data_IF_800618273458
#
_entry.id   IF_800618273458
#
_cell.length_a   1.000
_cell.length_b   1.000
_cell.length_c   1.000
_cell.angle_alpha   90.00
_cell.angle_beta   90.00
_cell.angle_gamma   90.00
#
_symmetry.space_group_name_H-M   'P 1'
#
loop_
_entity.id
_entity.type
_entity.pdbx_description
1 polymer ?
#
# COMPACT_ATOMS: atom_id res chain seq x y z
N UNK A 1 -54.31 8.92 -21.81
CA UNK A 1 -53.10 9.08 -21.25
C UNK A 1 -52.41 10.43 -21.24
N UNK A 2 -52.02 11.14 -20.21
CA UNK A 2 -51.50 12.74 -20.52
C UNK A 2 -50.33 13.08 -20.84
N UNK A 3 -49.87 13.81 -21.61
CA UNK A 3 -48.72 14.28 -22.12
C UNK A 3 -47.62 14.39 -20.49
N UNK A 4 -48.29 15.10 -19.78
CA UNK A 4 -47.14 15.12 -18.63
C UNK A 4 -47.06 14.25 -17.76
N UNK A 5 -47.60 12.71 -17.63
CA UNK A 5 -47.49 11.55 -17.46
C UNK A 5 -46.20 10.97 -18.38
N UNK A 6 -46.20 10.74 -19.38
CA UNK A 6 -45.23 10.26 -20.37
C UNK A 6 -44.04 11.15 -20.45
N UNK A 7 -44.05 12.08 -20.29
CA UNK A 7 -42.57 12.79 -19.76
C UNK A 7 -42.00 12.54 -18.67
N UNK A 8 -42.39 12.82 -17.55
CA UNK A 8 -41.75 12.07 -16.39
C UNK A 8 -41.17 11.06 -16.43
N UNK A 9 -42.00 10.23 -17.28
CA UNK A 9 -41.60 8.53 -17.21
C UNK A 9 -40.40 8.30 -17.80
N UNK A 10 -39.84 9.31 -18.93
CA UNK A 10 -38.62 9.33 -19.48
C UNK A 10 -37.72 10.45 -18.78
N UNK A 11 -38.11 11.13 -18.02
CA UNK A 11 -36.78 11.60 -16.85
C UNK A 11 -36.28 10.85 -16.27
N UNK A 12 -37.48 10.40 -15.16
CA UNK A 12 -37.01 9.23 -14.39
C UNK A 12 -36.56 8.25 -14.66
N UNK A 13 -36.30 7.97 -15.83
CA UNK A 13 -35.42 6.92 -16.57
C UNK A 13 -34.02 7.67 -16.86
N UNK A 14 -33.91 8.53 -17.17
CA UNK A 14 -32.64 9.09 -17.03
C UNK A 14 -31.84 9.18 -16.31
N UNK A 15 -32.75 9.76 -15.05
CA UNK A 15 -32.02 9.84 -13.75
C UNK A 15 -31.53 8.59 -12.82
N UNK A 16 -32.37 8.00 -13.24
CA UNK A 16 -31.52 6.63 -12.72
C UNK A 16 -30.44 6.00 -13.61
N UNK A 17 -30.17 6.48 -14.89
CA UNK A 17 -29.21 6.26 -15.65
C UNK A 17 -28.13 7.00 -14.95
N UNK A 18 -28.30 8.22 -14.83
CA UNK A 18 -26.94 8.68 -14.36
C UNK A 18 -26.69 8.80 -12.90
N UNK A 19 -27.52 8.40 -12.08
CA UNK A 19 -27.12 7.65 -10.37
C UNK A 19 -26.16 6.44 -10.76
N UNK A 20 -26.77 5.56 -11.58
CA UNK A 20 -26.08 4.60 -11.95
C UNK A 20 -24.97 4.37 -12.21
N UNK A 21 -24.39 5.34 -13.36
CA UNK A 21 -23.54 5.91 -13.66
C UNK A 21 -22.43 6.41 -12.72
N UNK A 22 -23.09 7.99 -12.18
CA UNK A 22 -22.01 8.35 -10.51
C UNK A 22 -21.55 6.79 -9.99
N UNK A 23 -22.47 6.06 -9.75
CA UNK A 23 -21.75 5.06 -8.52
C UNK A 23 -20.98 3.80 -8.99
N UNK A 24 -20.99 3.53 -10.53
CA UNK A 24 -20.36 2.67 -11.12
C UNK A 24 -19.10 3.49 -11.42
N UNK A 25 -18.88 5.02 -11.71
CA UNK A 25 -17.77 5.38 -11.40
C UNK A 25 -16.93 5.85 -10.00
N UNK A 26 -17.84 6.14 -8.85
CA UNK A 26 -17.17 6.11 -7.90
C UNK A 26 -16.48 4.65 -7.42
N UNK A 27 -17.17 3.31 -7.98
CA UNK A 27 -16.54 2.33 -7.38
C UNK A 27 -15.00 1.94 -8.05
N UNK A 28 -15.36 2.26 -10.18
CA UNK A 28 -13.89 2.16 -10.22
C UNK A 28 -12.94 3.08 -9.60
N UNK A 29 -13.49 3.82 -9.37
CA UNK A 29 -12.35 5.15 -8.15
C UNK A 29 -11.57 4.37 -7.17
N UNK A 30 -12.62 3.48 -6.56
CA UNK A 30 -11.91 3.06 -5.40
C UNK A 30 -11.21 1.68 -5.41
N UNK A 31 -11.67 1.13 -6.58
CA UNK A 31 -11.06 0.01 -6.81
C UNK A 31 -9.87 0.61 -7.03
N UNK A 32 -9.03 1.36 -8.09
CA UNK A 32 -7.93 2.20 -8.23
C UNK A 32 -7.37 1.80 -7.61
N UNK A 33 -7.74 2.97 -6.23
CA UNK A 33 -6.97 2.91 -4.93
C UNK A 33 -6.08 1.39 -4.01
N UNK A 34 -7.59 0.54 -4.66
CA UNK A 34 -7.25 -0.69 -3.57
C UNK A 34 -5.63 -1.74 -4.28
N UNK A 35 -6.15 -1.47 -5.49
CA UNK A 35 -5.26 -1.94 -6.48
C UNK A 35 -3.78 -1.50 -6.57
N UNK A 36 -4.07 -0.20 -5.94
CA UNK A 36 -2.38 0.49 -5.61
C UNK A 36 -2.15 0.37 -4.68
N UNK A 37 -2.14 -0.66 -3.78
CA UNK A 37 -1.32 -1.16 -2.30
C UNK A 37 -0.51 -2.54 -3.03
N UNK A 38 0.49 -2.37 -3.47
CA UNK A 38 1.01 -3.58 -3.37
C UNK A 38 1.53 -4.06 -2.08
N UNK A 39 1.47 -5.60 -1.77
CA UNK A 39 2.24 -5.89 -0.13
C UNK A 39 3.45 -6.74 -0.30
N UNK A 40 4.77 -6.23 0.35
CA UNK A 40 5.73 -7.30 0.25
C UNK A 40 6.00 -7.46 1.78
N UNK A 41 5.92 -8.85 1.75
CA UNK A 41 5.95 -9.74 2.26
C UNK A 41 7.39 -10.17 3.02
N UNK A 42 8.23 -10.18 4.04
CA UNK A 42 9.49 -10.55 4.16
C UNK A 42 9.35 -10.74 5.84
N UNK A 43 10.84 -10.85 6.32
CA UNK A 43 10.85 -11.70 7.70
C UNK A 43 12.05 -10.58 8.09
N UNK A 44 11.57 -10.23 9.24
CA UNK A 44 12.40 -9.06 10.16
C UNK A 44 13.04 -10.09 11.75
N UNK A 45 14.28 -9.47 11.99
CA UNK A 45 14.38 -9.66 13.42
C UNK A 45 14.41 -8.42 14.54
N UNK A 46 13.70 -8.59 15.65
CA UNK A 46 13.83 -7.84 16.88
C UNK A 46 14.98 -7.94 17.88
N UNK A 47 15.73 -6.72 17.60
CA UNK A 47 17.12 -7.00 18.94
C UNK A 47 16.94 -6.80 20.05
N UNK A 48 15.60 -6.81 20.62
CA UNK A 48 15.36 -6.13 21.90
C UNK A 48 14.93 -4.60 21.89
N UNK A 49 14.84 -3.75 20.84
CA UNK A 49 15.18 -2.20 20.68
C UNK A 49 14.42 -1.86 19.56
N UNK A 50 15.20 -2.35 18.12
CA UNK A 50 14.18 -1.98 17.15
C UNK A 50 14.30 -3.77 16.01
N UNK A 51 13.58 -3.52 15.02
CA UNK A 51 13.19 -4.75 14.24
C UNK A 51 14.15 -4.13 13.58
N UNK A 52 14.81 -4.94 12.57
CA UNK A 52 15.75 -5.18 12.05
C UNK A 52 15.17 -5.94 10.53
N UNK A 53 15.39 -5.10 9.25
CA UNK A 53 14.69 -5.92 7.82
C UNK A 53 15.65 -5.62 6.70
N UNK A 54 15.82 -7.04 6.50
CA UNK A 54 16.94 -7.30 5.64
C UNK A 54 16.15 -7.08 4.17
N UNK A 55 16.34 -5.78 3.36
CA UNK A 55 15.92 -5.52 2.20
C UNK A 55 16.49 -5.96 0.70
N UNK A 56 16.32 -6.19 -0.58
CA UNK A 56 16.88 -6.39 -1.26
C UNK A 56 16.96 -4.83 -1.82
N UNK A 57 18.45 -4.14 -2.55
CA UNK A 57 18.29 -2.63 -2.71
C UNK A 57 17.29 -2.46 -3.90
N UNK A 58 16.35 -3.24 -4.62
CA UNK A 58 15.52 -2.90 -5.56
C UNK A 58 14.16 -2.28 -4.54
N UNK A 59 13.86 -3.09 -3.69
CA UNK A 59 12.92 -2.75 -2.96
C UNK A 59 13.21 -2.28 -1.67
N UNK A 60 14.18 -1.61 -1.58
CA UNK A 60 14.50 -0.46 -0.49
C UNK A 60 13.49 0.71 -0.37
N UNK A 61 12.65 0.99 -1.23
CA UNK A 61 12.12 2.02 -1.54
C UNK A 61 10.69 1.97 -0.77
N UNK A 62 10.43 0.80 -0.52
CA UNK A 62 9.08 0.09 -0.28
C UNK A 62 9.42 0.30 1.29
N UNK A 63 10.17 0.74 1.75
CA UNK A 63 10.42 0.61 3.74
C UNK A 63 10.53 2.08 3.80
N UNK A 64 11.13 2.57 3.01
CA UNK A 64 11.84 4.29 2.56
C UNK A 64 10.13 5.16 2.56
N UNK A 65 9.20 4.47 2.18
CA UNK A 65 8.23 5.28 1.90
C UNK A 65 7.14 4.54 2.30
N UNK A 66 6.97 3.14 3.04
CA UNK A 66 5.96 3.06 3.44
C UNK A 66 6.38 3.44 5.03
N UNK A 67 4.73 3.87 5.70
CA UNK A 67 4.65 4.33 6.95
C UNK A 67 3.99 3.40 8.09
N UNK A 68 3.86 2.23 7.74
CA UNK A 68 2.91 1.09 8.34
C UNK A 68 3.17 -0.18 7.96
N UNK A 69 3.36 -1.21 8.75
CA UNK A 69 3.48 -2.50 8.10
C UNK A 69 2.28 -3.29 9.29
N UNK A 70 2.10 -4.42 8.16
CA UNK A 70 1.55 -5.06 8.92
C UNK A 70 2.46 -6.19 9.71
N UNK A 71 1.79 -6.53 10.96
CA UNK A 71 2.38 -7.57 11.78
C UNK A 71 1.02 -8.76 12.66
N UNK A 72 0.92 -10.14 12.37
CA UNK A 72 -0.27 -10.75 12.18
C UNK A 72 -1.63 -10.11 12.19
N UNK A 73 -2.53 -9.24 12.88
CA UNK A 73 -3.67 -9.19 12.30
C UNK A 73 -3.87 -7.47 12.68
N UNK A 74 -2.59 -7.06 13.67
CA UNK A 74 -2.26 -5.54 13.51
C UNK A 74 -1.24 -4.44 12.80
N UNK A 75 -1.99 -3.33 12.47
CA UNK A 75 -1.13 -2.48 11.75
C UNK A 75 -0.52 -1.64 12.58
N UNK A 76 0.99 -1.66 12.32
CA UNK A 76 1.93 -0.48 12.90
C UNK A 76 2.48 0.23 12.24
N UNK A 77 2.88 1.90 13.23
CA UNK A 77 3.57 2.85 12.61
C UNK A 77 4.72 2.69 12.65
N UNK A 78 5.97 2.75 12.04
CA UNK A 78 7.16 2.82 12.10
C UNK A 78 7.93 3.96 12.18
N UNK A 79 9.69 4.18 11.99
CA UNK A 79 10.01 5.44 11.91
C UNK A 79 11.67 4.42 11.29
N UNK A 80 12.24 4.81 10.29
CA UNK A 80 13.38 4.36 10.04
C UNK A 80 14.43 4.90 11.40
N UNK A 81 15.68 4.23 12.12
CA UNK A 81 16.20 4.83 12.72
C UNK A 81 17.98 5.11 11.89
N UNK A 82 17.87 3.79 11.68
CA UNK A 82 19.26 3.73 10.73
C UNK A 82 19.26 2.60 9.53
N UNK A 83 20.06 2.83 8.89
CA UNK A 83 19.99 2.25 7.12
C UNK A 83 21.55 1.47 7.30
N UNK A 84 21.95 0.41 7.16
CA UNK A 84 23.15 -0.56 7.09
C UNK A 84 23.96 0.12 5.62
N UNK A 85 25.51 -0.24 5.68
CA UNK A 85 26.06 -0.17 4.74
C UNK A 85 25.39 -1.35 3.83
N UNK A 86 25.67 -1.24 2.29
CA UNK A 86 25.19 -2.33 1.87
C UNK A 86 25.93 -3.38 1.67
N UNK A 87 25.27 -4.51 1.57
CA UNK A 87 25.71 -6.00 1.83
C UNK A 87 25.50 -6.75 0.49
N UNK A 88 26.48 -7.52 0.22
CA UNK A 88 26.21 -8.03 -1.02
C UNK A 88 26.01 -9.79 -1.01
N UNK A 89 25.87 -10.52 -1.13
CA UNK A 89 25.29 -12.10 -0.85
C UNK A 89 24.67 -12.38 -2.42
N UNK A 90 25.43 -13.64 -2.92
CA UNK A 90 24.82 -14.33 -3.69
C UNK A 90 24.98 -13.55 -5.22
N UNK A 91 25.38 -12.47 -5.49
CA UNK A 91 25.22 -11.75 -6.40
C UNK A 91 24.15 -10.33 -6.30
N UNK A 92 23.21 -10.41 -5.03
CA UNK A 92 22.25 -9.88 -4.87
C UNK A 92 22.39 -8.94 -3.94
N UNK A 93 22.26 -7.71 -4.01
CA UNK A 93 22.79 -6.44 -3.20
C UNK A 93 21.06 -5.77 -1.78
N UNK A 94 21.73 -6.19 -0.81
CA UNK A 94 20.78 -6.02 0.45
C UNK A 94 21.20 -4.78 1.48
N UNK A 95 20.48 -4.07 2.36
CA UNK A 95 20.47 -2.99 3.10
C UNK A 95 19.24 -3.80 4.63
N UNK A 96 20.33 -3.45 5.22
CA UNK A 96 19.29 -3.55 6.77
C UNK A 96 18.43 -2.26 7.15
N UNK A 97 17.01 -2.43 7.04
CA UNK A 97 16.72 -1.04 8.02
C UNK A 97 16.34 -1.25 9.37
N UNK A 98 17.03 -0.69 10.09
CA UNK A 98 16.58 -0.60 11.86
C UNK A 98 15.28 0.25 12.03
N UNK A 99 14.28 -0.31 12.71
CA UNK A 99 12.91 -0.13 12.17
C UNK A 99 12.74 0.46 13.60
N UNK A 100 12.63 1.65 14.68
CA UNK A 100 11.49 1.62 15.55
C UNK A 100 10.36 1.62 15.77
N UNK A 101 9.47 0.72 16.25
CA UNK A 101 7.90 0.69 16.59
C UNK A 101 7.74 1.14 17.92
N UNK A 102 6.23 2.19 18.05
CA UNK A 102 5.82 1.88 19.11
C UNK A 102 4.98 0.98 20.09
N UNK A 103 5.03 0.51 21.21
CA UNK A 103 4.39 -0.41 21.50
C UNK A 103 4.90 -1.83 21.55
N UNK A 104 5.99 -2.30 20.87
CA UNK A 104 7.30 -3.07 21.39
C UNK A 104 6.49 -4.73 21.67
N UNK A 105 5.59 -4.79 20.85
CA UNK A 105 4.81 -6.39 20.87
C UNK A 105 5.84 -7.48 20.76
N UNK A 106 6.99 -7.05 20.72
CA UNK A 106 7.63 -8.70 20.04
C UNK A 106 8.85 -8.61 21.13
N UNK A 107 9.04 -10.30 21.06
CA UNK A 107 10.41 -11.16 21.80
C UNK A 107 11.24 -10.84 21.24
N UNK A 108 12.93 -10.37 22.33
CA UNK A 108 14.16 -10.29 22.20
C UNK A 108 15.02 -11.93 21.03
N UNK A 109 15.46 -11.07 19.75
CA UNK A 109 16.04 -12.41 19.01
C UNK A 109 14.45 -12.72 18.06
N UNK A 110 13.53 -12.65 18.41
CA UNK A 110 12.18 -12.96 17.65
C UNK A 110 12.36 -12.72 16.03
N UNK A 111 11.96 -13.83 14.89
CA UNK A 111 11.98 -13.29 13.97
C UNK A 111 10.63 -13.65 13.36
N UNK A 112 10.07 -12.32 13.27
CA UNK A 112 8.96 -12.22 12.72
C UNK A 112 8.62 -11.84 11.35
N UNK A 113 7.01 -12.15 10.70
CA UNK A 113 6.49 -11.91 9.44
C UNK A 113 5.74 -11.06 9.23
N UNK A 114 6.62 -10.11 8.73
CA UNK A 114 5.78 -8.50 8.36
C UNK A 114 5.33 -8.35 6.96
N UNK A 115 4.36 -7.84 6.82
CA UNK A 115 3.89 -7.33 5.04
C UNK A 115 3.80 -5.97 5.31
N UNK A 116 4.71 -4.63 4.31
CA UNK A 116 4.95 -3.60 3.74
C UNK A 116 3.86 -3.41 3.33
N UNK A 117 3.17 -2.36 3.18
CA UNK A 117 2.22 -2.18 2.03
C UNK A 117 2.65 -0.81 1.55
N UNK A 118 3.12 -0.77 -0.07
CA UNK A 118 3.84 0.31 -0.78
C UNK A 118 2.55 0.59 -1.66
N UNK A 119 2.74 2.05 -1.71
CA UNK A 119 1.93 3.18 -2.48
C UNK A 119 2.20 3.02 -3.90
N UNK A 120 1.47 2.60 -4.80
CA UNK A 120 1.80 1.91 -6.34
C UNK A 120 1.87 3.99 -6.74
N UNK A 121 1.63 5.01 -6.34
CA UNK A 121 1.91 5.76 -7.20
C UNK A 121 2.93 5.94 -7.94
N UNK A 122 4.17 5.19 -7.81
CA UNK A 122 5.05 4.95 -8.61
C UNK A 122 5.06 4.41 -9.64
N UNK A 123 3.93 3.58 -10.45
CA UNK A 123 3.50 2.87 -11.72
C UNK A 123 2.36 3.33 -11.98
N UNK A 124 1.40 4.29 -11.82
CA UNK A 124 0.66 5.15 -12.07
C UNK A 124 1.36 6.26 -12.30
N UNK A 125 2.09 7.03 -11.73
CA UNK A 125 3.39 7.94 -12.08
C UNK A 125 4.13 7.86 -13.21
N UNK A 126 4.84 6.61 -13.49
CA UNK A 126 5.46 6.31 -14.50
C UNK A 126 4.76 6.25 -15.71
N UNK A 127 3.55 5.18 -15.98
CA UNK A 127 2.93 5.31 -17.34
C UNK A 127 2.40 6.95 -17.39
N UNK A 128 2.04 7.54 -16.16
CA UNK A 128 1.72 8.97 -16.61
C UNK A 128 2.50 9.48 -17.89
N UNK A 129 4.12 9.23 -17.02
CA UNK A 129 4.80 10.22 -17.81
C UNK A 129 5.25 9.70 -19.11
N UNK A 130 5.17 8.51 -18.94
CA UNK A 130 5.35 7.95 -20.86
C UNK A 130 4.06 8.09 -21.70
N UNK A 131 2.87 8.68 -20.54
CA UNK A 131 1.60 8.61 -21.97
C UNK A 131 1.82 10.31 -21.86
N UNK A 132 1.92 11.20 -21.23
CA UNK A 132 2.31 13.11 -20.92
C UNK A 132 3.81 13.33 -20.76
#
# INVERSE_FOLDING_TARGET
MNYNYIKNIKYAKLFFIIITFIVFFITLVLLSFVKCYDTYEMYANYDGVNLNVSVLIENSDIIKRAQFFKYNSKIMKYSIIQVSELLEKENNNYQIYSLKIKGNPFIKNEIVKVVFYYNRERIIKKIIRIIF
#
